data_IF_576868671204
#
_entry.id   IF_576868671204
#
_cell.length_a   1.000
_cell.length_b   1.000
_cell.length_c   1.000
_cell.angle_alpha   90.00
_cell.angle_beta   90.00
_cell.angle_gamma   90.00
#
_symmetry.space_group_name_H-M   'P 1'
#
loop_
_entity.id
_entity.type
_entity.pdbx_description
1 polymer ?
#
# COMPACT_ATOMS: atom_id res chain seq x y z
N UNK A 1 -8.06 -37.45 2.27
CA UNK A 1 -8.26 -36.10 2.66
C UNK A 1 -7.51 -35.21 2.02
N UNK A 2 -8.00 -34.95 1.29
CA UNK A 2 -7.27 -33.75 0.36
C UNK A 2 -7.98 -32.50 0.98
N UNK A 3 -6.87 -31.82 1.63
CA UNK A 3 -7.13 -30.31 2.43
C UNK A 3 -7.49 -29.50 1.42
N UNK A 4 -9.04 -29.26 1.68
CA UNK A 4 -9.39 -27.93 0.81
C UNK A 4 -8.54 -26.55 0.35
N UNK A 5 -7.88 -26.30 -0.69
CA UNK A 5 -7.15 -25.14 -0.42
C UNK A 5 -7.81 -24.12 -0.02
N UNK A 6 -7.33 -23.36 1.70
CA UNK A 6 -7.82 -22.56 2.36
C UNK A 6 -7.51 -21.41 0.76
N UNK A 7 -8.60 -20.45 0.78
CA UNK A 7 -8.24 -19.45 -0.02
C UNK A 7 -7.64 -18.08 0.88
N UNK A 8 -6.49 -17.38 0.47
CA UNK A 8 -6.20 -16.59 1.51
C UNK A 8 -7.21 -15.70 1.64
N UNK A 9 -8.12 -15.62 1.63
CA UNK A 9 -8.80 -14.09 1.42
C UNK A 9 -10.72 -14.70 1.25
N UNK A 10 -11.29 -14.15 1.82
CA UNK A 10 -12.59 -14.33 1.71
C UNK A 10 -13.25 -14.34 0.47
N UNK A 11 -14.01 -15.17 0.35
CA UNK A 11 -14.68 -15.14 -1.24
C UNK A 11 -15.09 -13.58 -1.99
N UNK A 12 -15.61 -12.62 -1.33
CA UNK A 12 -16.07 -11.70 -1.65
C UNK A 12 -14.78 -10.52 -1.99
N UNK A 13 -13.84 -10.83 -1.64
CA UNK A 13 -12.90 -9.91 -1.86
C UNK A 13 -11.91 -10.20 -2.92
N UNK A 14 -11.93 -11.83 -3.11
CA UNK A 14 -11.42 -12.44 -4.03
C UNK A 14 -11.96 -11.93 -5.83
N UNK A 15 -13.43 -12.10 -5.31
CA UNK A 15 -14.01 -12.04 -6.74
C UNK A 15 -13.89 -10.18 -7.11
N UNK A 16 -13.93 -9.61 -6.33
CA UNK A 16 -13.57 -8.22 -6.87
C UNK A 16 -12.70 -8.22 -7.11
N UNK A 17 -11.05 -8.69 -7.25
CA UNK A 17 -10.02 -8.49 -8.02
C UNK A 17 -10.18 -9.04 -8.93
N UNK A 18 -11.13 -10.36 -8.89
CA UNK A 18 -11.48 -10.85 -10.80
C UNK A 18 -11.92 -10.24 -11.45
N UNK A 19 -13.26 -9.74 -11.19
CA UNK A 19 -13.78 -8.38 -11.85
C UNK A 19 -12.73 -7.54 -12.51
N UNK A 20 -12.20 -7.03 -11.79
CA UNK A 20 -11.48 -5.82 -11.57
C UNK A 20 -10.42 -5.87 -13.04
N UNK A 21 -9.89 -7.05 -13.23
CA UNK A 21 -8.74 -7.23 -14.13
C UNK A 21 -8.95 -6.44 -15.90
N UNK A 22 -10.49 -6.21 -15.67
CA UNK A 22 -10.90 -5.27 -17.43
C UNK A 22 -10.77 -4.11 -16.97
N UNK A 23 -10.71 -3.08 -15.92
CA UNK A 23 -10.71 -1.57 -16.00
C UNK A 23 -10.19 -1.02 -14.54
N UNK A 24 -9.15 0.09 -14.14
CA UNK A 24 -8.75 0.88 -13.60
C UNK A 24 -9.82 1.58 -12.43
N UNK A 25 -10.91 1.53 -12.72
CA UNK A 25 -11.83 2.02 -11.69
C UNK A 25 -12.46 0.98 -10.58
N UNK A 26 -12.72 -0.23 -10.89
CA UNK A 26 -12.88 -1.40 -10.60
C UNK A 26 -11.65 -1.91 -9.98
N UNK A 27 -10.45 -1.46 -9.97
CA UNK A 27 -9.28 -2.21 -9.58
C UNK A 27 -9.23 -1.35 -8.15
N UNK A 28 -9.12 -0.21 -8.21
CA UNK A 28 -8.81 0.27 -7.10
C UNK A 28 -10.35 0.17 -5.68
N UNK A 29 -11.50 0.11 -6.87
CA UNK A 29 -12.66 -0.61 -5.98
C UNK A 29 -12.25 -1.89 -4.64
N UNK A 30 -11.29 -2.72 -5.22
CA UNK A 30 -11.61 -3.83 -4.84
C UNK A 30 -9.83 -3.46 -4.12
N UNK A 31 -8.98 -2.67 -3.99
CA UNK A 31 -8.49 -2.29 -2.76
C UNK A 31 -8.88 -1.83 -1.89
N UNK A 32 -9.92 -0.76 -1.88
CA UNK A 32 -10.39 -0.23 -0.71
C UNK A 32 -11.53 -1.51 -0.05
N UNK A 33 -11.75 -2.19 -0.63
CA UNK A 33 -12.79 -3.16 -0.17
C UNK A 33 -11.91 -3.74 1.25
N UNK A 34 -10.67 -4.26 0.40
CA UNK A 34 -9.87 -5.33 0.94
C UNK A 34 -8.99 -4.58 2.20
N UNK A 35 -8.78 -3.05 1.88
CA UNK A 35 -8.56 -2.27 3.30
C UNK A 35 -9.46 -1.90 4.47
N UNK A 36 -10.56 -1.93 3.94
CA UNK A 36 -11.56 -1.91 4.81
C UNK A 36 -12.11 -3.03 5.84
N UNK A 37 -11.91 -4.33 5.22
CA UNK A 37 -11.45 -5.83 5.89
C UNK A 37 -10.88 -5.82 7.19
N UNK A 38 -9.47 -5.25 6.55
CA UNK A 38 -8.28 -5.67 6.98
C UNK A 38 -8.26 -4.70 8.37
N UNK A 39 -8.63 -2.91 8.50
CA UNK A 39 -8.52 -1.74 8.87
C UNK A 39 -10.44 -1.13 8.92
N UNK A 40 -11.02 -2.15 10.04
CA UNK A 40 -12.17 -1.77 9.80
C UNK A 40 -12.61 -0.25 10.21
N UNK A 41 -13.20 0.75 9.85
CA UNK A 41 -13.53 2.00 10.33
C UNK A 41 -13.80 2.53 11.88
N UNK A 42 -14.13 0.99 12.35
CA UNK A 42 -14.60 1.25 13.89
C UNK A 42 -13.20 0.72 14.90
N UNK A 43 -12.28 0.77 14.06
CA UNK A 43 -10.48 0.89 15.16
C UNK A 43 -10.23 1.77 14.90
N UNK A 44 -8.75 1.41 15.76
CA UNK A 44 -7.94 2.85 15.56
C UNK A 44 -7.45 3.26 14.33
N UNK A 45 -7.47 2.04 13.34
CA UNK A 45 -7.02 2.51 12.10
C UNK A 45 -7.50 3.69 11.41
N UNK A 46 -6.49 4.15 10.97
CA UNK A 46 -7.62 5.48 9.52
C UNK A 46 -6.25 4.96 8.33
N UNK A 47 -7.64 4.72 7.44
CA UNK A 47 -6.85 4.41 5.89
C UNK A 47 -7.35 5.66 4.86
N UNK A 48 -6.11 6.53 4.88
CA UNK A 48 -5.53 7.74 4.33
C UNK A 48 -5.50 7.62 3.13
N UNK A 49 -6.05 7.95 1.93
CA UNK A 49 -5.39 8.19 0.20
C UNK A 49 -4.73 9.50 -0.22
N UNK A 50 -3.56 9.18 -0.39
CA UNK A 50 -2.76 10.33 -0.87
C UNK A 50 -2.88 10.21 -2.05
N UNK A 51 -3.09 11.47 -2.54
CA UNK A 51 -3.17 11.26 -4.36
C UNK A 51 -2.07 12.35 -5.03
N UNK A 52 -1.14 11.86 -5.32
CA UNK A 52 0.46 12.61 -6.03
C UNK A 52 -0.16 13.20 -7.08
N UNK A 53 0.08 14.16 -7.47
CA UNK A 53 0.04 15.11 -8.82
C UNK A 53 0.46 14.12 -9.71
N UNK A 54 0.07 13.84 -11.00
CA UNK A 54 0.96 13.30 -12.18
C UNK A 54 2.33 13.92 -11.86
N UNK A 55 3.30 12.56 -11.92
CA UNK A 55 4.52 13.27 -12.25
C UNK A 55 5.01 13.65 -13.68
N UNK A 56 4.63 15.05 -14.20
CA UNK A 56 5.00 15.17 -15.54
C UNK A 56 6.59 14.64 -16.04
N UNK A 57 7.06 13.42 -16.25
CA UNK A 57 8.52 12.90 -16.81
C UNK A 57 8.57 12.94 -18.17
N UNK A 58 9.17 13.11 -18.64
CA UNK A 58 9.41 13.16 -20.65
C UNK A 58 8.73 12.23 -21.10
N UNK A 59 8.35 10.90 -20.33
CA UNK A 59 7.36 10.45 -20.91
C UNK A 59 5.71 10.25 -20.61
N UNK A 60 4.65 10.57 -21.85
CA UNK A 60 3.49 11.52 -21.40
C UNK A 60 2.53 9.80 -21.26
N UNK A 61 3.22 9.23 -20.34
CA UNK A 61 2.23 8.11 -19.49
C UNK A 61 1.68 8.88 -18.14
N UNK A 62 0.97 9.33 -17.59
CA UNK A 62 -0.28 9.45 -16.10
C UNK A 62 0.36 8.32 -15.42
N UNK A 63 1.26 7.95 -14.82
CA UNK A 63 1.22 7.17 -13.85
C UNK A 63 0.18 7.78 -12.54
N UNK A 64 -0.61 7.33 -12.46
CA UNK A 64 -2.03 7.39 -11.95
C UNK A 64 -1.08 6.47 -10.35
N UNK A 65 -0.33 6.57 -9.24
CA UNK A 65 -0.12 5.81 -8.59
C UNK A 65 -1.43 6.33 -7.06
N UNK A 66 -2.03 5.55 -6.47
CA UNK A 66 -2.69 5.73 -5.12
C UNK A 66 -1.99 5.17 -4.36
N UNK A 67 -1.63 6.12 -3.49
CA UNK A 67 -0.37 5.63 -1.98
C UNK A 67 -1.70 5.51 -0.77
N UNK A 68 -1.54 4.50 -0.54
CA UNK A 68 -2.87 4.30 0.83
C UNK A 68 -1.84 4.15 2.07
N UNK A 69 -2.01 5.15 2.67
CA UNK A 69 -1.16 5.23 4.27
C UNK A 69 -2.16 4.87 5.51
N UNK A 70 -1.87 4.02 5.85
CA UNK A 70 -2.81 3.54 7.02
C UNK A 70 -2.01 3.88 8.22
N UNK A 71 -2.69 4.48 9.25
CA UNK A 71 -2.18 5.40 10.69
C UNK A 71 -2.87 4.61 11.63
N UNK A 72 -2.35 4.65 13.08
CA UNK A 72 -2.63 4.15 13.93
C UNK A 72 -2.60 6.02 14.47
N UNK A 73 -3.11 6.19 15.29
CA UNK A 73 -3.24 7.86 16.07
C UNK A 73 -2.54 8.84 14.96
N UNK A 74 -1.43 9.48 14.87
CA UNK A 74 -0.80 10.13 14.17
C UNK A 74 0.36 9.34 13.54
N UNK A 75 0.27 7.86 13.37
CA UNK A 75 2.08 7.58 13.47
C UNK A 75 1.68 6.49 12.24
N UNK A 76 1.87 6.42 11.00
CA UNK A 76 1.40 5.74 9.77
C UNK A 76 2.87 4.23 10.56
N UNK A 77 1.52 3.50 10.00
CA UNK A 77 2.18 1.81 10.31
C UNK A 77 2.27 1.00 9.21
N UNK A 78 1.23 1.25 7.92
CA UNK A 78 0.91 0.55 6.73
C UNK A 78 0.99 1.58 5.80
N UNK A 79 1.96 1.21 4.56
CA UNK A 79 1.64 2.09 3.16
C UNK A 79 1.61 1.02 2.16
N UNK A 80 0.54 1.27 1.68
CA UNK A 80 0.17 0.49 0.13
C UNK A 80 0.30 1.29 -1.54
N UNK A 81 1.16 1.05 -1.82
CA UNK A 81 1.24 1.78 -3.45
C UNK A 81 0.34 1.09 -4.27
N UNK A 82 -0.99 1.16 -5.02
CA UNK A 82 -1.63 0.54 -5.51
C UNK A 82 -1.38 1.50 -7.09
N UNK A 83 -0.94 0.42 -7.97
CA UNK A 83 -0.12 0.38 -9.65
C UNK A 83 -1.41 0.09 -10.42
N UNK A 84 -1.62 0.20 -11.65
CA UNK A 84 -2.39 -0.30 -12.31
C UNK A 84 -1.42 -1.76 -12.81
N UNK A 85 -2.90 -3.38 -13.07
CA UNK A 85 -2.45 -4.25 -13.47
C UNK A 85 -0.95 -4.43 -14.84
N UNK A 86 -0.93 -3.42 -15.59
CA UNK A 86 0.07 -3.23 -16.68
C UNK A 86 1.06 -3.08 -16.25
N UNK A 87 1.18 -2.79 -14.83
CA UNK A 87 2.43 -2.54 -14.49
C UNK A 87 3.79 -3.74 -13.91
N UNK A 88 3.01 -4.53 -13.84
CA UNK A 88 3.02 -5.90 -12.99
C UNK A 88 3.41 -6.46 -13.89
N UNK A 89 3.65 -6.73 -15.16
CA UNK A 89 3.97 -7.54 -15.97
C UNK A 89 5.57 -7.66 -16.55
N UNK A 90 6.30 -7.05 -16.29
CA UNK A 90 7.85 -6.60 -15.74
C UNK A 90 8.72 -6.90 -14.87
N UNK A 91 9.37 -7.79 -14.35
CA UNK A 91 10.41 -8.39 -13.42
C UNK A 91 11.52 -6.57 -13.24
N UNK A 92 11.22 -5.74 -14.02
CA UNK A 92 11.86 -4.67 -13.89
C UNK A 92 11.44 -4.04 -13.04
N UNK A 93 9.86 -3.48 -13.64
CA UNK A 93 9.11 -2.57 -12.50
C UNK A 93 8.93 -3.65 -11.40
N UNK A 94 8.78 -4.24 -11.01
CA UNK A 94 8.99 -5.05 -9.42
C UNK A 94 10.21 -4.47 -8.96
N UNK A 95 11.55 -4.61 -9.34
CA UNK A 95 12.50 -4.09 -8.60
C UNK A 95 12.42 -2.54 -8.01
N UNK A 96 11.97 -1.97 -9.27
CA UNK A 96 11.70 -0.18 -9.37
C UNK A 96 10.78 0.19 -8.26
N UNK A 97 9.51 -0.82 -8.00
CA UNK A 97 8.51 -0.70 -7.44
C UNK A 97 9.02 -0.56 -5.47
N UNK A 98 10.15 -2.24 -5.40
CA UNK A 98 10.37 -2.12 -4.13
C UNK A 98 11.73 -1.18 -4.05
N UNK A 99 12.65 -0.49 -4.64
CA UNK A 99 12.73 0.45 -4.69
C UNK A 99 12.43 1.70 -4.38
N UNK A 100 11.52 2.13 -4.95
CA UNK A 100 10.16 3.45 -4.57
C UNK A 100 9.73 3.23 -3.00
N UNK A 101 9.28 1.78 -2.83
CA UNK A 101 8.79 1.61 -1.43
C UNK A 101 9.54 1.57 -0.16
N UNK A 102 11.02 1.42 -0.44
CA UNK A 102 12.13 1.34 0.56
C UNK A 102 12.19 3.07 0.23
N UNK A 103 12.46 3.53 -0.32
CA UNK A 103 12.63 4.75 -0.12
C UNK A 103 10.85 5.54 0.79
N UNK A 104 10.21 5.50 0.08
CA UNK A 104 8.95 6.12 0.73
C UNK A 104 9.08 5.40 2.23
N UNK A 105 9.50 4.48 2.42
CA UNK A 105 9.65 3.84 4.18
C UNK A 105 10.81 5.02 5.06
N UNK A 106 11.77 5.40 4.25
CA UNK A 106 12.55 6.36 4.29
C UNK A 106 11.83 7.49 5.43
N UNK A 107 11.50 7.75 4.26
CA UNK A 107 10.67 8.99 4.12
C UNK A 107 9.48 9.30 5.11
N UNK A 108 8.66 8.26 5.11
CA UNK A 108 7.93 8.59 6.38
C UNK A 108 8.42 8.21 7.95
N UNK A 109 9.40 7.08 7.94
CA UNK A 109 10.84 7.05 8.99
C UNK A 109 10.84 8.49 9.69
N UNK A 110 11.50 9.54 8.99
CA UNK A 110 11.39 11.01 9.19
C UNK A 110 10.63 11.36 9.78
N UNK A 111 9.35 11.25 9.06
CA UNK A 111 8.21 11.83 9.83
C UNK A 111 7.68 11.25 11.27
N UNK A 112 8.09 10.09 11.16
CA UNK A 112 7.91 9.22 12.26
C UNK A 112 8.53 9.91 13.69
N UNK A 113 7.72 11.18 14.70
CA UNK A 113 8.48 11.50 16.20
C UNK A 113 9.25 9.80 16.63
N UNK A 114 9.63 9.24 16.31
CA UNK A 114 10.86 8.06 16.86
C UNK A 114 11.27 9.73 17.98
N UNK A 115 10.92 9.98 18.64
CA UNK A 115 12.17 10.53 19.88
C UNK A 115 13.12 10.23 19.94
N UNK A 116 14.38 10.79 19.35
CA UNK A 116 15.64 10.43 19.67
C UNK A 116 16.26 9.86 20.76
N UNK A 117 15.89 8.46 20.50
CA UNK A 117 15.96 7.62 22.02
C UNK A 117 17.74 7.20 21.83
N UNK A 118 18.31 8.47 21.85
CA UNK A 118 19.97 7.85 22.28
C UNK A 118 19.81 7.32 23.39
N UNK A 119 20.26 5.95 23.30
CA UNK A 119 20.65 5.23 24.47
C UNK A 119 21.63 5.20 24.67
N UNK A 120 22.20 6.63 25.84
CA UNK A 120 23.08 6.23 26.72
C UNK A 120 24.11 5.54 27.45
N UNK A 121 23.71 4.54 26.92
CA UNK A 121 24.78 3.73 28.02
C UNK A 121 25.64 4.45 28.65
N UNK A 122 25.57 4.72 29.50
CA UNK A 122 26.52 5.17 30.69
C UNK A 122 27.21 3.73 31.30
N UNK A 123 28.01 2.85 31.17
CA UNK A 123 28.29 2.24 32.10
C UNK A 123 28.96 2.92 33.24
N UNK A 124 28.72 2.31 34.61
CA UNK A 124 29.89 2.14 35.91
C UNK A 124 30.87 1.99 35.96
#
# INVERSE_FOLDING_TARGET
>A
MESVPTRPWPEIIMRSFFISTTSEKPFYGSWNRLLNTMFPPDTLFKVVPQYFPPSIGPCDEVDFVILLLIYVNTSPVFIVEVKPPAEFVRNSKRQEADSQMHQRVLDVAADLQIVNAKVRVTGL
#
